data_IF_942227390455
#
_entry.id   IF_942227390455
#
_cell.length_a   1.000
_cell.length_b   1.000
_cell.length_c   1.000
_cell.angle_alpha   90.00
_cell.angle_beta   90.00
_cell.angle_gamma   90.00
#
_symmetry.space_group_name_H-M   'P 1'
#
loop_
_entity.id
_entity.type
_entity.pdbx_description
1 polymer ?
#
# COMPACT_ATOMS: atom_id res chain seq x y z
N UNK A 1 24.15 16.51 14.19
CA UNK A 1 24.44 16.98 12.94
C UNK A 1 23.19 16.87 12.06
N UNK A 2 23.59 17.66 11.35
CA UNK A 2 21.87 17.81 10.32
C UNK A 2 22.25 17.25 9.36
N UNK A 3 20.92 16.79 8.50
CA UNK A 3 20.73 16.14 7.56
C UNK A 3 20.21 16.80 6.02
N UNK A 4 20.78 17.03 4.93
CA UNK A 4 20.45 17.77 4.15
C UNK A 4 18.97 17.33 3.30
N UNK A 5 18.11 18.37 2.50
CA UNK A 5 17.26 18.02 2.55
C UNK A 5 16.74 17.31 1.01
N UNK A 6 18.36 16.59 0.41
CA UNK A 6 18.42 15.62 -0.55
C UNK A 6 18.01 14.10 0.52
N UNK A 7 18.76 14.08 1.82
CA UNK A 7 18.71 13.15 2.49
C UNK A 7 17.50 12.35 3.32
N UNK A 8 16.76 13.94 3.84
CA UNK A 8 15.28 13.74 3.53
C UNK A 8 14.96 13.33 3.25
N UNK A 9 14.28 13.97 1.70
CA UNK A 9 13.46 13.24 1.59
C UNK A 9 13.47 11.86 0.78
N UNK A 10 14.76 11.69 0.52
CA UNK A 10 15.20 9.88 0.83
C UNK A 10 14.67 9.40 1.64
N UNK A 11 15.19 9.77 1.98
CA UNK A 11 14.60 9.27 3.89
C UNK A 11 12.88 9.03 4.22
N UNK A 12 12.12 10.04 3.67
CA UNK A 12 10.77 10.32 3.78
C UNK A 12 9.87 9.41 2.47
N UNK A 13 10.41 9.41 1.55
CA UNK A 13 10.33 8.40 0.43
C UNK A 13 10.61 7.21 0.58
N UNK A 14 11.60 6.44 1.49
CA UNK A 14 11.55 5.35 1.73
C UNK A 14 10.46 4.66 2.55
N UNK A 15 9.88 5.69 3.61
CA UNK A 15 9.34 5.52 4.83
C UNK A 15 7.97 5.15 4.26
N UNK A 16 7.53 6.32 3.48
CA UNK A 16 6.06 6.72 2.49
C UNK A 16 6.18 5.01 1.82
N UNK A 17 6.91 4.19 0.94
CA UNK A 17 6.74 3.14 0.57
C UNK A 17 6.93 2.36 1.19
N UNK A 18 7.54 2.08 2.53
CA UNK A 18 7.53 1.12 3.63
C UNK A 18 6.05 0.99 4.01
N UNK A 19 5.44 1.91 4.04
CA UNK A 19 3.83 2.20 4.56
C UNK A 19 3.04 1.23 3.84
N UNK A 20 3.35 1.94 2.16
CA UNK A 20 2.31 1.42 1.34
C UNK A 20 2.35 0.27 1.06
N UNK A 21 3.91 -0.33 1.03
CA UNK A 21 4.03 -2.30 1.18
C UNK A 21 3.75 -2.80 2.18
N UNK A 22 3.27 -2.44 3.41
CA UNK A 22 2.99 -3.01 4.26
C UNK A 22 1.26 -3.11 4.28
N UNK A 23 0.85 -1.93 4.00
CA UNK A 23 -0.68 -2.12 3.84
C UNK A 23 -0.70 -3.00 2.55
N UNK A 24 -0.33 -3.34 1.48
CA UNK A 24 -0.97 -4.07 0.34
C UNK A 24 -0.51 -5.81 1.13
N UNK A 25 0.42 -5.22 1.75
CA UNK A 25 0.70 -7.06 2.67
C UNK A 25 -0.88 -7.56 3.35
N UNK A 26 -1.27 -6.52 3.94
CA UNK A 26 -1.90 -6.93 4.85
C UNK A 26 -3.71 -7.23 4.61
N UNK A 27 -3.53 -6.35 3.35
CA UNK A 27 -4.51 -6.33 2.55
C UNK A 27 -4.73 -7.69 1.82
N UNK A 28 -4.03 -8.40 0.94
CA UNK A 28 -3.53 -9.33 0.75
C UNK A 28 -3.50 -10.86 1.62
N UNK A 29 -3.35 -10.67 2.40
CA UNK A 29 -3.19 -11.41 3.47
C UNK A 29 -4.90 -11.90 4.04
N UNK A 30 -5.30 -10.56 4.09
CA UNK A 30 -6.78 -10.48 5.19
C UNK A 30 -7.74 -10.71 4.00
N UNK A 31 -7.54 -10.18 2.73
CA UNK A 31 -8.66 -11.07 1.63
C UNK A 31 -8.49 -12.01 1.56
N UNK A 32 -7.38 -12.92 1.53
CA UNK A 32 -7.07 -14.51 1.28
C UNK A 32 -7.61 -15.39 2.41
N UNK A 33 -8.10 -14.85 3.67
CA UNK A 33 -8.38 -15.55 5.21
C UNK A 33 -9.96 -15.56 5.04
N UNK A 34 -10.14 -16.41 5.14
CA UNK A 34 -11.97 -16.55 5.08
C UNK A 34 -12.46 -16.51 6.34
N UNK A 35 -11.70 -16.56 7.43
CA UNK A 35 -11.61 -16.55 8.65
C UNK A 35 -11.35 -14.99 9.06
N UNK A 36 -11.56 -14.04 8.47
CA UNK A 36 -11.26 -12.79 8.82
C UNK A 36 -12.74 -11.90 8.70
N UNK A 37 -13.40 -11.48 9.52
CA UNK A 37 -14.70 -10.40 9.81
C UNK A 37 -14.20 -9.35 9.02
N UNK A 38 -15.29 -8.47 8.89
CA UNK A 38 -15.64 -7.41 8.04
C UNK A 38 -14.47 -6.39 9.16
N UNK A 39 -15.31 -6.93 10.28
CA UNK A 39 -15.05 -5.48 11.39
C UNK A 39 -13.54 -5.96 11.42
N UNK A 40 -13.40 -7.17 11.94
CA UNK A 40 -11.32 -7.72 11.92
C UNK A 40 -10.82 -6.47 10.97
N UNK A 41 -11.51 -6.45 9.54
CA UNK A 41 -10.90 -6.23 8.33
C UNK A 41 -10.50 -4.49 8.80
N UNK A 42 -11.74 -4.00 8.87
CA UNK A 42 -11.58 -2.86 9.21
C UNK A 42 -11.41 -2.47 10.43
N UNK A 43 -11.26 -2.65 11.48
CA UNK A 43 -10.54 -2.17 12.36
C UNK A 43 -8.66 -2.32 11.80
N UNK A 44 -8.10 -3.24 11.19
CA UNK A 44 -6.77 -3.03 10.70
C UNK A 44 -6.46 -2.15 9.85
N UNK A 45 -7.20 -2.31 8.88
CA UNK A 45 -7.11 -1.32 7.49
C UNK A 45 -7.03 0.41 8.17
N UNK A 46 -8.31 0.59 8.80
CA UNK A 46 -8.09 1.61 9.95
C UNK A 46 -6.62 1.92 10.76
N UNK A 47 -6.08 1.32 11.53
CA UNK A 47 -5.20 1.21 11.67
C UNK A 47 -3.59 1.82 11.04
N UNK A 48 -3.83 1.01 9.89
CA UNK A 48 -2.77 0.83 8.72
C UNK A 48 -3.04 2.18 8.05
N UNK A 49 -4.09 2.79 7.57
CA UNK A 49 -4.52 3.87 7.20
C UNK A 49 -4.09 5.42 8.10
N UNK A 50 -4.25 5.24 8.89
CA UNK A 50 -4.13 5.94 10.30
C UNK A 50 -2.65 6.45 10.08
N UNK A 51 -2.20 5.15 10.18
CA UNK A 51 -0.12 5.13 10.62
C UNK A 51 0.58 6.21 9.04
N UNK A 52 -0.34 5.47 7.66
CA UNK A 52 0.11 6.18 6.52
C UNK A 52 0.15 7.35 6.20
N UNK A 53 -1.08 8.04 6.87
CA UNK A 53 -1.46 9.33 6.95
C UNK A 53 -1.10 10.31 7.84
N UNK A 54 -0.04 9.50 8.79
CA UNK A 54 1.00 10.47 9.12
C UNK A 54 2.21 10.51 8.36
N UNK A 55 2.45 9.71 7.48
CA UNK A 55 3.89 9.89 6.43
C UNK A 55 3.78 11.24 5.98
N UNK A 56 4.97 11.88 5.75
CA UNK A 56 5.20 12.86 4.62
C UNK A 56 4.63 12.17 3.01
N UNK A 57 3.36 12.92 2.51
CA UNK A 57 3.37 13.12 1.10
C UNK A 57 4.84 12.74 0.47
N UNK A 58 5.08 12.01 -0.60
CA UNK A 58 6.12 12.44 -1.63
C UNK A 58 5.45 11.87 -2.32
N UNK A 59 6.33 12.41 -4.24
CA UNK A 59 6.27 12.00 -5.62
C UNK A 59 6.41 10.82 -5.47
N UNK A 60 5.80 9.60 -5.91
CA UNK A 60 6.02 8.34 -6.36
C UNK A 60 6.38 8.22 -8.13
N UNK A 61 7.20 7.91 -8.35
CA UNK A 61 7.96 7.48 -9.87
C UNK A 61 7.27 6.40 -10.49
N UNK A 62 6.97 5.26 -9.81
CA UNK A 62 6.63 4.03 -10.20
C UNK A 62 5.34 4.08 -10.31
N UNK A 63 4.68 3.06 -11.36
CA UNK A 63 3.69 3.52 -11.86
C UNK A 63 2.60 2.10 -10.51
N UNK A 64 3.74 1.39 -10.09
CA UNK A 64 3.15 0.03 -9.51
C UNK A 64 2.93 0.91 -7.92
N UNK A 65 3.47 2.26 -7.54
CA UNK A 65 2.79 2.75 -5.90
C UNK A 65 2.22 3.48 -6.71
N UNK A 66 1.99 4.39 -7.35
CA UNK A 66 0.88 5.29 -7.77
C UNK A 66 -0.25 4.57 -7.88
N UNK A 67 -0.91 3.35 -8.46
CA UNK A 67 -1.68 2.80 -8.66
C UNK A 67 -1.84 2.01 -7.27
N UNK A 68 -0.99 1.52 -6.94
CA UNK A 68 -1.57 0.88 -5.19
C UNK A 68 -1.62 2.08 -3.99
N UNK A 69 -1.66 3.28 -4.46
CA UNK A 69 -2.18 4.38 -3.58
C UNK A 69 -3.24 4.61 -3.79
N UNK A 70 -3.50 4.62 -4.91
CA UNK A 70 -4.84 4.78 -5.67
C UNK A 70 -6.04 3.79 -5.40
N UNK A 71 -5.69 2.83 -5.05
CA UNK A 71 -6.03 1.28 -5.13
C UNK A 71 -6.76 1.59 -3.62
N UNK A 72 -5.46 1.29 -2.73
CA UNK A 72 -5.75 1.50 -1.25
C UNK A 72 -6.52 2.82 -0.18
N UNK A 73 -7.01 4.07 -1.00
CA UNK A 73 -7.81 5.13 -1.07
C UNK A 73 -9.32 4.93 -1.41
N UNK A 74 -9.40 4.11 -2.94
CA UNK A 74 -10.52 3.42 -3.15
C UNK A 74 -11.23 2.95 -2.22
N UNK A 75 -10.33 1.87 -1.65
CA UNK A 75 -10.59 0.29 -1.18
C UNK A 75 -11.31 0.66 0.51
N UNK A 76 -10.73 2.21 0.82
CA UNK A 76 -10.94 2.31 1.96
C UNK A 76 -12.32 3.18 2.07
N UNK A 77 -12.17 4.07 0.85
CA UNK A 77 -13.94 4.63 0.87
C UNK A 77 -14.89 3.34 0.97
N UNK A 78 -14.32 2.72 -0.41
CA UNK A 78 -15.67 1.19 -0.13
C UNK A 78 -15.80 0.61 1.00
N UNK A 79 -15.28 0.30 2.34
CA UNK A 79 -14.91 -0.05 3.24
C UNK A 79 -15.29 0.15 4.57
N UNK A 80 -14.28 0.78 4.83
CA UNK A 80 -14.02 1.87 5.97
C UNK A 80 -15.20 3.03 6.21
N UNK A 81 -15.11 3.63 4.85
CA UNK A 81 -16.21 4.84 4.88
C UNK A 81 -17.41 4.57 4.55
N UNK A 82 -18.01 3.47 4.00
CA UNK A 82 -19.13 3.03 3.57
C UNK A 82 -20.02 2.82 4.88
N UNK A 83 -21.20 2.33 4.89
CA UNK A 83 -22.16 2.87 6.17
C UNK A 83 -22.71 1.51 5.74
N UNK A 84 -23.11 0.75 6.95
CA UNK A 84 -23.50 -0.72 6.88
C UNK A 84 -22.54 -1.52 6.26
N UNK A 85 -21.24 -1.28 5.94
CA UNK A 85 -20.79 -2.43 5.41
C UNK A 85 -20.39 -3.60 6.71
N UNK A 86 -20.84 -4.91 6.04
CA UNK A 86 -20.87 -5.98 6.68
C UNK A 86 -19.86 -7.04 6.32
N UNK A 87 -20.17 -8.25 6.79
CA UNK A 87 -19.71 -9.42 6.14
C UNK A 87 -19.84 -9.99 5.24
N UNK A 88 -20.98 -9.83 4.51
CA UNK A 88 -21.71 -9.72 3.14
C UNK A 88 -21.41 -9.04 2.42
N UNK A 89 -21.31 -8.06 2.26
CA UNK A 89 -20.93 -6.71 1.77
C UNK A 89 -19.01 -7.39 1.30
N UNK A 90 -18.15 -7.62 2.66
CA UNK A 90 -16.85 -7.71 2.16
C UNK A 90 -16.89 -9.53 1.66
N UNK A 91 -17.74 -10.50 1.79
CA UNK A 91 -17.36 -11.51 1.17
C UNK A 91 -17.98 -11.41 -0.25
N UNK A 92 -18.93 -9.92 -0.59
CA UNK A 92 -19.03 -9.82 -1.95
C UNK A 92 -18.11 -9.42 -2.74
N UNK A 93 -17.29 -8.52 -2.31
CA UNK A 93 -16.34 -7.56 -2.59
C UNK A 93 -14.70 -8.66 -2.91
N UNK A 94 -14.30 -9.48 -2.05
CA UNK A 94 -13.55 -10.35 -1.39
C UNK A 94 -12.54 -10.41 -3.18
N UNK A 95 -13.01 -11.74 -4.15
CA UNK A 95 -13.12 -12.03 -4.95
C UNK A 95 -12.04 -10.70 -5.73
N UNK A 96 -13.57 -9.84 -5.94
CA UNK A 96 -13.02 -9.00 -6.82
C UNK A 96 -11.49 -8.26 -6.47
N UNK A 97 -11.62 -7.80 -4.91
CA UNK A 97 -10.08 -7.13 -4.81
C UNK A 97 -9.01 -8.24 -4.98
N UNK A 98 -9.68 -9.26 -4.43
CA UNK A 98 -7.90 -10.40 -4.89
C UNK A 98 -7.59 -10.15 -6.32
N UNK A 99 -8.45 -10.23 -7.09
CA UNK A 99 -8.13 -9.66 -8.59
C UNK A 99 -7.11 -8.56 -8.50
N UNK A 100 -7.87 -7.69 -8.14
CA UNK A 100 -6.94 -6.48 -8.56
C UNK A 100 -5.57 -6.27 -7.81
N UNK A 101 -5.90 -7.23 -6.13
CA UNK A 101 -4.54 -7.10 -6.03
C UNK A 101 -3.55 -8.36 -7.04
N UNK A 102 -4.01 -8.88 -7.30
CA UNK A 102 -2.70 -9.85 -8.56
C UNK A 102 -2.53 -8.97 -9.56
N UNK A 103 -3.06 -8.00 -9.91
CA UNK A 103 -2.98 -7.59 -11.07
C UNK A 103 -1.66 -5.68 -10.25
N UNK A 104 -2.06 -5.73 -9.16
CA UNK A 104 -1.00 -5.00 -8.93
C UNK A 104 0.62 -5.88 -8.32
N UNK A 105 0.61 -6.87 -8.07
CA UNK A 105 1.62 -7.95 -8.23
C UNK A 105 2.11 -7.80 -9.18
N UNK A 106 1.19 -7.81 -10.68
CA UNK A 106 1.96 -8.33 -11.88
C UNK A 106 2.86 -6.88 -11.82
N UNK A 107 2.33 -6.09 -12.13
CA UNK A 107 2.51 -4.36 -12.31
C UNK A 107 3.85 -4.57 -11.27
N UNK A 108 4.06 -5.07 -10.53
CA UNK A 108 5.28 -4.92 -9.08
C UNK A 108 6.15 -5.32 -10.05
N UNK A 109 6.20 -6.53 -10.81
CA UNK A 109 7.32 -6.81 -11.46
C UNK A 109 8.09 -6.24 -12.76
N UNK A 110 7.27 -5.07 -12.79
CA UNK A 110 7.83 -4.03 -13.83
C UNK A 110 8.86 -3.75 -13.76
N UNK A 111 9.57 -3.35 -14.85
CA UNK A 111 10.79 -2.31 -15.01
C UNK A 111 10.62 -0.88 -13.89
N UNK A 112 8.89 -0.28 -13.96
CA UNK A 112 8.55 0.99 -12.76
C UNK A 112 8.76 0.46 -11.50
N UNK A 113 8.66 -0.65 -10.79
CA UNK A 113 8.91 -1.47 -9.58
C UNK A 113 10.17 -1.18 -9.19
N UNK A 114 11.31 -1.01 -10.00
CA UNK A 114 12.09 -1.84 -9.57
C UNK A 114 12.89 -0.49 -10.03
N UNK A 115 12.49 0.21 -10.80
CA UNK A 115 13.15 1.59 -10.38
C UNK A 115 12.72 2.47 -9.17
N UNK A 116 11.44 2.65 -8.87
CA UNK A 116 11.63 3.43 -7.90
C UNK A 116 11.84 2.49 -6.32
N UNK A 117 12.12 1.54 -6.89
CA UNK A 117 12.54 0.94 -5.45
C UNK A 117 14.23 1.25 -5.36
N UNK A 118 14.96 0.66 -6.53
CA UNK A 118 16.39 1.15 -6.38
C UNK A 118 16.56 3.06 -6.40
N UNK A 119 15.81 3.64 -6.55
CA UNK A 119 15.94 5.19 -6.24
C UNK A 119 15.83 5.52 -4.54
N UNK A 120 14.62 4.61 -4.25
CA UNK A 120 14.27 4.36 -2.63
C UNK A 120 15.56 3.85 -1.81
N UNK A 121 16.54 2.85 -2.51
CA UNK A 121 17.42 2.44 -1.68
C UNK A 121 18.70 3.15 -1.87
N UNK A 122 19.18 3.56 -2.40
CA UNK A 122 20.31 4.17 -2.30
C UNK A 122 21.09 3.00 -3.23
N UNK A 123 21.31 3.47 -3.98
CA UNK A 123 22.13 2.49 -4.81
C UNK A 123 22.98 2.08 -4.64
N UNK A 124 23.36 2.03 -4.22
CA UNK A 124 24.69 1.88 -4.16
C UNK A 124 24.50 0.67 -4.10
N UNK A 125 24.45 0.21 -4.04
CA UNK A 125 24.40 -1.05 -4.12
C UNK A 125 24.54 -1.79 -5.10
N UNK A 126 24.84 -1.66 -6.10
CA UNK A 126 25.09 -1.82 -7.35
C UNK A 126 25.31 -3.00 -7.52
N UNK A 127 25.26 -3.49 -7.42
CA UNK A 127 25.04 -4.37 -8.04
C UNK A 127 24.89 -4.78 -9.40
N UNK A 128 24.78 -3.67 -9.25
CA UNK A 128 25.78 -3.91 -9.81
C UNK A 128 24.90 -4.11 -10.94
#
# INVERSE_FOLDING_TARGET
MRYTQKQIDKYNRQRYIAELDKIAKNLFRMLRDENVSSQKFMLKFEQLKKKFDKKEEVHLDSGYYQELKSYVLRLFEQTCLTEGFDDKHFDDIRDAEMSNLNRLQKLKNTVSYKKDKHKAKCQNEDWG
#
